data_IF_935704224974
#
_entry.id   IF_935704224974
#
_cell.length_a   1.000
_cell.length_b   1.000
_cell.length_c   1.000
_cell.angle_alpha   90.00
_cell.angle_beta   90.00
_cell.angle_gamma   90.00
#
_symmetry.space_group_name_H-M   'P 1'
#
loop_
_entity.id
_entity.type
_entity.pdbx_description
1 polymer ?
#
# COMPACT_ATOMS: atom_id res chain seq x y z
N UNK A 1 -0.78 35.56 -9.22
CA UNK A 1 0.49 35.16 -9.15
C UNK A 1 0.21 33.92 -9.04
N UNK A 2 1.10 33.11 -9.26
CA UNK A 2 1.42 31.37 -9.18
C UNK A 2 2.02 30.90 -8.63
N UNK A 3 1.88 30.08 -7.42
CA UNK A 3 2.94 29.22 -6.88
C UNK A 3 2.60 27.57 -7.12
N UNK A 4 3.55 26.80 -7.49
CA UNK A 4 3.46 25.84 -7.20
C UNK A 4 4.55 25.20 -6.19
N UNK A 5 4.25 23.59 -5.43
CA UNK A 5 4.87 23.07 -4.70
C UNK A 5 4.43 21.26 -4.94
N UNK A 6 5.36 20.54 -4.66
CA UNK A 6 5.35 18.91 -5.00
C UNK A 6 6.79 18.30 -4.29
N UNK A 7 5.72 16.98 -4.18
CA UNK A 7 6.47 16.11 -3.06
C UNK A 7 6.43 14.72 -3.90
N UNK A 8 7.60 14.01 -4.62
CA UNK A 8 7.83 12.83 -4.43
C UNK A 8 8.80 11.76 -3.89
N UNK A 9 7.85 10.91 -3.08
CA UNK A 9 8.26 9.53 -2.38
C UNK A 9 8.78 8.29 -2.97
N UNK A 10 9.28 7.64 -3.20
CA UNK A 10 9.74 6.30 -3.65
C UNK A 10 10.14 5.21 -2.61
N UNK A 11 9.64 4.47 -2.25
CA UNK A 11 10.28 3.37 -1.38
C UNK A 11 10.43 1.72 -1.83
N UNK A 12 11.95 1.56 -1.78
CA UNK A 12 11.94 0.01 -2.63
C UNK A 12 12.38 -0.94 -1.48
N UNK A 13 12.06 -1.81 -0.77
CA UNK A 13 12.38 -2.65 0.55
C UNK A 13 11.98 -4.17 0.13
N UNK A 14 13.01 -4.58 0.44
CA UNK A 14 13.02 -6.27 0.33
C UNK A 14 13.47 -6.97 1.34
N UNK A 15 12.96 -7.06 2.30
CA UNK A 15 13.39 -8.25 3.66
C UNK A 15 13.11 -9.72 3.84
N UNK A 16 14.31 -9.70 3.41
CA UNK A 16 14.37 -11.44 3.78
C UNK A 16 14.25 -12.28 5.18
N UNK A 17 13.29 -13.03 5.46
CA UNK A 17 13.13 -13.96 6.60
C UNK A 17 12.65 -12.77 7.30
N UNK A 18 11.10 -12.34 6.55
CA UNK A 18 9.95 -11.23 7.46
C UNK A 18 9.30 -12.42 8.70
N UNK A 19 9.36 -12.02 9.99
CA UNK A 19 9.03 -12.72 11.09
C UNK A 19 7.42 -12.18 11.22
N UNK A 20 7.24 -10.97 10.06
CA UNK A 20 5.98 -10.25 10.78
C UNK A 20 4.73 -10.74 9.61
N UNK A 21 4.53 -11.99 8.93
CA UNK A 21 3.76 -12.38 8.16
C UNK A 21 3.45 -14.09 8.20
N UNK A 22 3.80 -14.08 9.66
CA UNK A 22 3.12 -15.40 10.40
C UNK A 22 3.81 -16.77 9.55
N UNK A 23 4.74 -16.51 8.95
CA UNK A 23 5.97 -17.40 8.21
C UNK A 23 7.40 -17.75 9.30
N UNK A 24 7.35 -17.21 10.77
CA UNK A 24 8.47 -17.64 11.72
C UNK A 24 9.14 -18.64 11.82
N UNK A 25 9.75 -18.68 12.01
CA UNK A 25 10.43 -20.06 12.52
C UNK A 25 9.72 -20.84 13.97
N UNK A 26 9.57 -22.09 13.62
CA UNK A 26 9.05 -22.74 14.88
C UNK A 26 9.86 -23.60 15.57
N UNK A 27 10.97 -23.82 14.99
CA UNK A 27 12.04 -24.73 15.63
C UNK A 27 13.09 -24.32 15.51
N UNK A 28 14.20 -24.21 16.93
CA UNK A 28 15.46 -23.89 16.70
C UNK A 28 15.85 -24.60 15.41
N UNK A 29 17.11 -23.57 14.55
CA UNK A 29 17.61 -23.48 13.42
C UNK A 29 17.00 -23.71 12.39
N UNK A 30 15.62 -24.17 12.32
CA UNK A 30 14.87 -23.51 11.33
C UNK A 30 14.60 -22.05 10.57
N UNK A 31 14.82 -22.34 9.35
CA UNK A 31 15.27 -20.85 8.62
C UNK A 31 14.26 -20.32 8.50
N UNK A 32 14.06 -18.43 8.42
CA UNK A 32 12.79 -17.77 8.08
C UNK A 32 12.52 -18.26 6.54
N UNK A 33 10.98 -18.65 6.80
CA UNK A 33 10.46 -19.37 5.80
C UNK A 33 9.70 -17.95 4.14
N UNK A 34 9.99 -16.75 4.92
CA UNK A 34 8.80 -15.73 4.76
C UNK A 34 9.88 -14.31 4.18
N UNK A 35 9.92 -13.83 2.97
CA UNK A 35 10.17 -12.78 2.79
C UNK A 35 9.13 -11.73 2.10
N UNK A 36 9.34 -10.77 2.39
CA UNK A 36 8.49 -9.39 2.17
C UNK A 36 9.41 -8.43 1.24
N UNK A 37 8.57 -8.09 -0.10
CA UNK A 37 9.14 -6.71 -0.80
C UNK A 37 7.72 -5.36 -1.29
N UNK A 38 8.38 -4.80 -0.99
CA UNK A 38 7.57 -3.40 -0.83
C UNK A 38 8.14 -2.53 -1.90
N UNK A 39 7.62 -2.26 -2.74
CA UNK A 39 7.34 -1.40 -3.49
C UNK A 39 6.48 -0.14 -3.11
N UNK A 40 6.72 1.13 -3.36
CA UNK A 40 5.94 2.24 -2.61
C UNK A 40 6.16 4.01 -3.91
N UNK A 41 5.27 4.25 -4.37
CA UNK A 41 5.52 5.80 -4.78
C UNK A 41 4.22 6.58 -4.86
N UNK A 42 4.99 7.80 -4.36
CA UNK A 42 3.80 8.50 -4.10
C UNK A 42 4.23 9.91 -4.19
N UNK A 43 3.02 10.73 -5.17
CA UNK A 43 3.23 12.07 -5.37
C UNK A 43 2.05 12.95 -5.35
N UNK A 44 2.85 14.13 -4.70
CA UNK A 44 1.62 14.67 -4.58
C UNK A 44 2.40 16.01 -5.11
N UNK A 45 1.16 17.52 -5.50
CA UNK A 45 1.10 18.80 -5.67
C UNK A 45 0.58 19.77 -5.20
N UNK A 46 0.69 20.57 -5.46
CA UNK A 46 -0.44 22.14 -4.94
C UNK A 46 -0.37 22.95 -6.21
N UNK A 47 -1.35 23.35 -6.70
CA UNK A 47 -1.05 24.75 -7.36
C UNK A 47 -1.98 25.87 -6.59
N UNK A 48 -1.45 27.13 -6.12
CA UNK A 48 -1.97 28.55 -5.50
C UNK A 48 -2.05 29.27 -6.45
N UNK A 49 -2.81 29.72 -6.86
CA UNK A 49 -3.23 30.74 -7.82
C UNK A 49 -3.76 32.05 -7.24
N UNK A 50 -3.65 33.00 -7.40
CA UNK A 50 -3.61 34.47 -6.65
C UNK A 50 -4.37 35.22 -8.23
N UNK A 51 -5.14 35.38 -8.57
CA UNK A 51 -5.98 36.08 -9.76
C UNK A 51 -6.29 37.50 -9.65
N UNK A 52 -6.54 37.96 -8.44
CA UNK A 52 -6.99 39.00 -7.49
C UNK A 52 -6.42 38.82 -6.65
N UNK A 53 -6.30 40.50 -5.68
CA UNK A 53 -6.53 40.56 -4.42
C UNK A 53 -7.46 39.90 -3.47
N UNK A 54 -8.46 39.63 -3.82
CA UNK A 54 -9.64 39.33 -3.52
C UNK A 54 -10.11 37.59 -4.20
N UNK A 55 -9.57 36.96 -5.08
CA UNK A 55 -9.71 36.33 -5.53
C UNK A 55 -8.80 35.10 -5.67
N UNK A 56 -8.34 33.77 -4.81
CA UNK A 56 -7.79 32.96 -4.49
C UNK A 56 -8.29 31.80 -4.93
N UNK A 57 -7.58 30.95 -5.72
CA UNK A 57 -7.44 29.21 -5.85
C UNK A 57 -7.04 28.32 -5.61
N UNK A 58 -7.08 27.11 -4.91
CA UNK A 58 -5.81 26.42 -4.33
C UNK A 58 -6.67 25.08 -4.87
N UNK A 59 -5.86 24.51 -6.00
CA UNK A 59 -5.62 23.25 -6.55
C UNK A 59 -4.58 22.36 -5.90
N UNK A 60 -5.14 20.82 -5.36
CA UNK A 60 -4.15 19.81 -5.00
C UNK A 60 -4.17 18.77 -5.73
N UNK A 61 -3.64 17.89 -5.74
CA UNK A 61 -3.25 16.88 -6.23
C UNK A 61 -2.25 15.80 -5.59
N UNK A 62 -2.87 14.10 -5.49
CA UNK A 62 -1.96 13.48 -4.77
C UNK A 62 -2.24 12.27 -5.53
N UNK A 63 -0.94 11.07 -5.55
CA UNK A 63 -1.23 9.57 -6.16
C UNK A 63 -0.31 8.83 -4.83
N UNK A 64 -0.74 8.02 -4.59
CA UNK A 64 -0.01 6.81 -3.82
C UNK A 64 -0.46 5.33 -4.85
N UNK A 65 0.36 4.59 -5.11
CA UNK A 65 0.78 3.31 -5.02
C UNK A 65 1.76 2.33 -4.44
N UNK A 66 1.31 1.71 -3.58
CA UNK A 66 1.48 0.53 -2.68
C UNK A 66 1.53 -0.67 -3.26
N UNK A 67 3.17 -1.41 -3.37
CA UNK A 67 2.64 -3.11 -3.79
C UNK A 67 3.45 -3.56 -2.36
N UNK A 68 2.62 -4.51 -2.37
CA UNK A 68 3.35 -5.41 -0.79
C UNK A 68 2.96 -6.88 -1.45
N UNK A 69 4.45 -7.45 -1.55
CA UNK A 69 4.46 -8.75 -1.96
C UNK A 69 4.91 -9.59 -0.48
N UNK A 70 4.26 -10.71 -0.04
CA UNK A 70 4.33 -11.57 0.53
C UNK A 70 5.00 -12.84 0.15
N UNK A 71 6.15 -13.38 -0.12
CA UNK A 71 6.71 -14.30 -0.79
C UNK A 71 7.10 -15.37 0.28
N UNK A 72 6.85 -16.57 -0.18
CA UNK A 72 7.20 -17.83 0.42
C UNK A 72 9.08 -17.84 -0.09
N UNK A 73 10.24 -17.93 0.80
CA UNK A 73 11.18 -17.66 0.30
C UNK A 73 11.95 -19.33 0.40
N UNK A 74 11.62 -20.47 0.74
CA UNK A 74 11.44 -21.74 0.62
C UNK A 74 11.02 -22.59 -0.32
N UNK A 75 11.24 -23.11 -1.32
CA UNK A 75 10.15 -24.16 -2.13
C UNK A 75 9.87 -25.07 -0.88
N UNK A 76 8.54 -25.33 -0.76
CA UNK A 76 8.04 -26.84 0.14
C UNK A 76 8.55 -27.98 -0.49
N UNK A 77 8.84 -29.02 0.21
CA UNK A 77 9.62 -30.01 -0.41
C UNK A 77 8.32 -30.82 -1.37
N UNK A 78 7.10 -30.49 -1.03
CA UNK A 78 5.82 -31.15 -0.91
C UNK A 78 4.89 -30.03 -1.44
N UNK A 79 3.64 -30.03 -2.52
CA UNK A 79 3.22 -28.87 -2.50
C UNK A 79 2.26 -28.59 -1.97
N UNK A 80 1.91 -29.51 -0.73
CA UNK A 80 0.74 -29.93 0.41
C UNK A 80 1.32 -29.55 1.70
N UNK A 81 0.45 -29.67 2.70
CA UNK A 81 0.81 -28.93 3.92
C UNK A 81 0.58 -30.43 4.60
N UNK A 82 1.19 -30.86 5.79
CA UNK A 82 0.71 -31.82 6.65
C UNK A 82 0.32 -31.41 7.96
N UNK A 83 -0.98 -30.99 8.20
CA UNK A 83 -1.61 -30.83 9.65
C UNK A 83 -2.04 -32.42 10.35
N UNK A 84 -1.38 -32.49 11.55
CA UNK A 84 -1.73 -33.84 11.99
C UNK A 84 -2.21 -32.93 13.33
N UNK A 85 -3.18 -33.62 14.01
CA UNK A 85 -3.84 -33.17 15.57
C UNK A 85 -2.50 -33.32 16.19
N UNK A 86 -1.30 -34.61 16.26
CA UNK A 86 -0.44 -34.54 16.67
C UNK A 86 0.85 -34.29 16.73
N UNK A 87 1.14 -33.98 15.35
CA UNK A 87 2.59 -33.71 14.78
C UNK A 87 2.29 -32.52 13.87
N UNK A 88 3.07 -31.09 14.26
CA UNK A 88 3.00 -30.02 13.39
C UNK A 88 4.08 -30.44 12.67
N UNK A 89 3.58 -29.97 11.20
CA UNK A 89 4.67 -29.83 10.13
C UNK A 89 5.35 -28.87 10.38
N UNK A 90 6.84 -28.45 10.53
CA UNK A 90 7.88 -27.87 10.67
C UNK A 90 7.54 -26.39 9.07
N UNK A 91 7.05 -27.15 8.08
CA UNK A 91 6.48 -26.35 6.95
C UNK A 91 5.20 -26.15 7.03
N UNK A 92 4.37 -26.43 8.07
CA UNK A 92 2.94 -25.93 7.75
C UNK A 92 2.98 -24.32 7.82
N UNK A 93 2.59 -23.80 6.41
CA UNK A 93 2.16 -22.47 6.22
C UNK A 93 1.36 -23.00 5.17
N UNK A 94 -0.21 -22.94 5.34
CA UNK A 94 -1.11 -22.78 4.19
C UNK A 94 -1.12 -21.25 3.26
N UNK A 95 -0.40 -21.07 4.11
CA UNK A 95 -0.37 -19.30 3.19
C UNK A 95 0.82 -19.67 1.81
N UNK A 96 0.41 -19.33 0.73
CA UNK A 96 0.88 -19.36 -0.42
C UNK A 96 1.82 -17.46 -0.53
N UNK A 97 2.02 -17.74 -1.52
CA UNK A 97 2.62 -16.34 -1.93
C UNK A 97 1.26 -15.41 -1.93
N UNK A 98 1.34 -14.31 -1.45
CA UNK A 98 0.14 -13.23 -1.25
C UNK A 98 0.78 -11.54 -1.73
N UNK A 99 -0.21 -11.16 -2.66
CA UNK A 99 0.71 -9.54 -3.48
C UNK A 99 -0.97 -8.90 -2.91
N UNK A 100 -0.50 -7.43 -2.51
CA UNK A 100 -1.53 -6.77 -2.02
C UNK A 100 -0.92 -5.21 -3.21
N UNK A 101 -1.74 -5.22 -4.03
CA UNK A 101 -1.70 -3.90 -4.77
C UNK A 101 -2.87 -2.69 -4.31
N UNK A 102 -2.48 -1.34 -3.83
CA UNK A 102 -3.01 -0.66 -3.79
C UNK A 102 -2.75 0.97 -4.16
N UNK A 103 -4.03 1.09 -4.72
CA UNK A 103 -3.89 2.71 -5.23
C UNK A 103 -4.54 3.59 -4.86
N UNK A 104 -4.34 4.88 -4.82
CA UNK A 104 -5.40 6.09 -4.75
C UNK A 104 -4.90 6.73 -4.79
N UNK A 105 -5.73 7.73 -5.64
CA UNK A 105 -6.26 9.15 -6.28
C UNK A 105 -6.66 9.71 -5.40
N UNK A 106 -6.06 11.00 -5.52
CA UNK A 106 -6.86 12.57 -4.47
C UNK A 106 -6.65 13.36 -5.50
N UNK A 107 -7.65 14.68 -5.50
CA UNK A 107 -7.96 15.39 -6.65
C UNK A 107 -8.69 16.51 -5.41
N UNK A 108 -8.45 17.94 -5.14
CA UNK A 108 -9.24 18.80 -4.19
C UNK A 108 -9.07 20.35 -5.03
N UNK A 109 -10.04 21.01 -5.29
CA UNK A 109 -9.89 22.42 -5.71
C UNK A 109 -10.69 22.74 -4.73
N UNK A 110 -10.15 23.99 -4.37
CA UNK A 110 -10.96 25.14 -3.68
C UNK A 110 -10.79 26.79 -3.84
N UNK A 111 -11.78 27.58 -4.02
CA UNK A 111 -11.48 28.99 -4.30
C UNK A 111 -12.13 29.33 -2.71
N UNK A 112 -11.45 30.80 -2.81
CA UNK A 112 -12.10 31.65 -1.70
C UNK A 112 -12.06 33.27 -2.32
N UNK A 113 -13.30 33.75 -2.63
CA UNK A 113 -13.51 35.28 -3.02
C UNK A 113 -14.22 36.16 -2.06
N UNK A 114 -13.59 37.07 -2.13
CA UNK A 114 -14.20 38.51 -1.19
C UNK A 114 -14.76 39.42 -1.96
N UNK A 115 -15.70 39.75 -1.49
CA UNK A 115 -16.50 40.99 -2.12
C UNK A 115 -16.48 41.69 -0.96
N UNK A 116 -16.75 43.27 -0.78
CA UNK A 116 -16.63 44.28 -0.39
C UNK A 116 -16.46 43.82 1.46
N UNK A 117 -17.69 43.51 2.16
CA UNK A 117 -17.63 42.67 3.58
C UNK A 117 -18.40 41.40 3.69
N UNK A 118 -17.85 40.72 2.88
CA UNK A 118 -18.75 38.86 2.42
C UNK A 118 -17.28 38.25 2.05
N UNK A 119 -17.11 37.02 2.83
CA UNK A 119 -16.50 35.90 2.59
C UNK A 119 -16.79 34.95 1.74
N UNK A 120 -16.34 34.28 0.57
CA UNK A 120 -16.92 33.27 0.27
C UNK A 120 -16.52 32.01 0.13
N UNK A 121 -16.04 31.04 0.16
CA UNK A 121 -15.37 30.08 0.19
C UNK A 121 -15.99 28.65 -0.52
N UNK A 122 -15.59 28.04 -1.85
CA UNK A 122 -16.46 26.96 -1.77
C UNK A 122 -15.31 25.89 -2.44
N UNK A 123 -15.35 24.14 -2.80
CA UNK A 123 -14.60 23.96 -3.07
C UNK A 123 -14.82 21.76 -3.27
N UNK A 124 -14.34 21.52 -4.12
CA UNK A 124 -14.71 20.03 -3.98
C UNK A 124 -13.71 19.07 -3.75
N UNK A 125 -13.51 17.66 -3.37
CA UNK A 125 -12.93 16.92 -3.67
C UNK A 125 -13.18 15.35 -3.88
N UNK A 126 -12.19 14.82 -4.86
CA UNK A 126 -12.91 13.69 -5.42
C UNK A 126 -11.74 12.40 -4.58
N UNK A 127 -11.89 11.25 -4.82
CA UNK A 127 -10.90 10.51 -4.51
C UNK A 127 -11.17 8.90 -4.76
N UNK A 128 -10.57 8.36 -5.41
CA UNK A 128 -10.58 7.14 -5.88
C UNK A 128 -9.55 5.96 -5.16
N UNK A 129 -10.22 4.87 -4.64
CA UNK A 129 -9.02 4.29 -4.08
C UNK A 129 -9.36 2.48 -4.48
N UNK A 130 -8.09 2.09 -5.17
CA UNK A 130 -8.51 0.54 -5.53
C UNK A 130 -7.60 -0.31 -4.71
N UNK A 131 -8.10 -1.48 -4.55
CA UNK A 131 -7.45 -2.34 -3.87
C UNK A 131 -7.59 -3.98 -4.25
N UNK A 132 -6.77 -4.63 -5.26
CA UNK A 132 -6.59 -5.52 -5.48
C UNK A 132 -5.63 -6.76 -4.26
N UNK A 133 -6.16 -7.88 -4.46
CA UNK A 133 -5.23 -8.83 -3.36
C UNK A 133 -5.24 -10.12 -4.15
N UNK A 134 -4.03 -10.98 -4.77
CA UNK A 134 -3.93 -11.87 -5.02
C UNK A 134 -3.14 -13.28 -4.15
N UNK A 135 -4.29 -14.16 -4.01
CA UNK A 135 -3.25 -15.15 -2.90
C UNK A 135 -3.04 -16.49 -3.20
N UNK A 136 -2.25 -16.91 -2.93
CA UNK A 136 -2.07 -18.51 -3.45
C UNK A 136 -1.71 -19.57 -2.60
N UNK A 137 -2.77 -19.78 -2.15
CA UNK A 137 -3.02 -20.98 -0.87
C UNK A 137 -2.48 -22.38 -1.33
N UNK A 138 -2.02 -22.71 -0.43
CA UNK A 138 -1.36 -24.54 -0.94
C UNK A 138 -2.66 -25.26 -0.53
N UNK A 139 -2.90 -26.00 -1.46
CA UNK A 139 -4.07 -27.48 -0.84
C UNK A 139 -3.35 -27.84 -0.07
N UNK A 140 -4.51 -28.75 0.78
CA UNK A 140 -4.05 -29.07 1.66
C UNK A 140 -5.14 -30.71 1.50
N UNK A 141 -4.80 -31.37 0.86
CA UNK A 141 -5.35 -33.01 0.10
C UNK A 141 -6.33 -33.72 1.14
N UNK A 142 -5.60 -33.36 3.08
CA UNK A 142 -6.26 -34.40 4.30
C UNK A 142 -7.29 -33.27 4.58
N UNK A 143 -7.94 -32.47 3.90
CA UNK A 143 -8.74 -31.69 4.95
C UNK A 143 -10.28 -32.45 5.02
#
# INVERSE_FOLDING_TARGET
>A
VHSFAGTINYVDRNIQGDFNNGREPRYPGQIPLGSRVTHSKAFSGSLTSTFSPTFLNEFRFGFLGAENAFLVTQPFPTPYTLNLNTITDPYDSNDGDEVRDNEVFHLRDSFSWARGRHQFKAGGEWRQRTVDTYSFDLVNPFG
#
